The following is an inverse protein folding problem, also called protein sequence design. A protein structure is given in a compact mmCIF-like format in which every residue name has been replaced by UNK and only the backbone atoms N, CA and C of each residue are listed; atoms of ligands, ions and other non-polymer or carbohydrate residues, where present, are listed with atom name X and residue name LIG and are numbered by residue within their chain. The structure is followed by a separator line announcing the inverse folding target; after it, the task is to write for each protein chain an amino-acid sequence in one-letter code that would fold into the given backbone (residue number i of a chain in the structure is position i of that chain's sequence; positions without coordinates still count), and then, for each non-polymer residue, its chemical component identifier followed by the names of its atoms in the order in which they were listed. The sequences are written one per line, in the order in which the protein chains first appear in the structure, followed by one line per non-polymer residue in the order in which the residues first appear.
data_IF_166127117260
#
_entry.id   IF_166127117260
#
_cell.length_a   1.000
_cell.length_b   1.000
_cell.length_c   1.000
_cell.angle_alpha   90.00
_cell.angle_beta   90.00
_cell.angle_gamma   90.00
#
_symmetry.space_group_name_H-M   'P 1'
#
loop_
_entity.id
_entity.type
_entity.pdbx_description
1 polymer ?
#
# COMPACT_ATOMS: atom_id res chain seq x y z
N UNK A 1 -1.01 5.54 3.23
CA UNK A 1 -2.36 5.95 3.41
C UNK A 1 -3.46 4.68 4.09
N UNK A 2 -3.76 3.72 3.68
CA UNK A 2 -4.59 2.51 4.01
C UNK A 2 -3.99 2.08 5.59
N UNK A 3 -2.60 1.96 5.86
CA UNK A 3 -2.01 1.86 7.27
C UNK A 3 -2.55 2.44 8.22
N UNK A 4 -2.88 4.05 7.62
CA UNK A 4 -3.40 5.00 8.68
C UNK A 4 -4.63 4.32 9.15
N UNK A 5 -5.35 3.93 8.21
CA UNK A 5 -7.32 3.37 8.56
C UNK A 5 -7.56 2.55 9.16
N UNK A 6 -6.14 1.39 9.04
CA UNK A 6 -6.02 -0.13 9.78
C UNK A 6 -5.89 0.46 10.91
N UNK A 7 -5.07 1.45 11.70
CA UNK A 7 -4.28 1.60 12.82
C UNK A 7 -5.67 1.92 13.79
N UNK A 8 -6.31 3.84 12.89
CA UNK A 8 -6.84 4.40 13.52
C UNK A 8 -7.91 4.01 13.32
N UNK A 9 -8.57 3.41 12.02
CA UNK A 9 -10.29 3.24 12.14
C UNK A 9 -10.56 4.35 11.12
N UNK A 10 -11.62 4.52 10.36
CA UNK A 10 -12.26 5.15 9.24
C UNK A 10 -12.12 4.40 8.16
N UNK A 11 -12.89 5.48 6.90
CA UNK A 11 -12.84 4.87 5.37
C UNK A 11 -11.34 5.56 5.19
N UNK A 12 -10.62 4.78 4.38
CA UNK A 12 -9.62 5.54 2.96
C UNK A 12 -10.17 5.86 2.37
N UNK A 13 -9.49 7.80 2.06
CA UNK A 13 -9.73 8.31 1.55
C UNK A 13 -7.89 8.78 0.80
N UNK A 14 -7.71 8.58 -0.11
CA UNK A 14 -6.40 8.93 -0.97
C UNK A 14 -6.04 10.34 -1.13
N UNK A 15 -7.27 11.36 -0.94
CA UNK A 15 -7.73 12.73 -1.79
C UNK A 15 -7.72 12.70 -2.95
N UNK A 16 -7.98 13.71 -3.29
CA UNK A 16 -9.08 14.21 -4.43
C UNK A 16 -8.22 14.66 -5.85
N UNK A 17 -6.70 15.04 -4.99
CA UNK A 17 -5.34 15.41 -6.29
C UNK A 17 -5.05 14.18 -6.67
N UNK A 18 -4.70 13.24 -5.43
CA UNK A 18 -4.35 11.56 -6.13
C UNK A 18 -4.57 11.37 -6.65
N UNK A 19 -5.81 10.74 -6.54
CA UNK A 19 -6.95 9.92 -7.05
C UNK A 19 -7.29 10.66 -8.42
N UNK A 20 -7.10 11.81 -8.73
CA UNK A 20 -7.12 12.31 -10.09
C UNK A 20 -6.07 11.98 -10.80
N UNK A 21 -5.04 12.48 -9.91
CA UNK A 21 -3.58 12.48 -10.96
C UNK A 21 -3.25 11.07 -11.62
N UNK A 22 -3.87 9.69 -10.74
CA UNK A 22 -3.49 8.23 -11.31
C UNK A 22 -4.75 7.66 -11.72
N UNK A 23 -5.89 8.46 -11.41
CA UNK A 23 -7.05 8.11 -12.34
C UNK A 23 -7.65 6.73 -11.71
N UNK A 24 -8.11 6.72 -10.25
CA UNK A 24 -8.16 5.63 -9.51
C UNK A 24 -9.49 6.72 -8.51
N UNK A 25 -10.37 5.69 -7.84
CA UNK A 25 -11.19 6.09 -6.89
C UNK A 25 -10.71 6.59 -5.70
N UNK A 26 -11.42 7.77 -5.27
CA UNK A 26 -11.02 8.34 -4.12
C UNK A 26 -10.76 7.92 -2.99
N UNK A 27 -11.78 7.07 -2.86
CA UNK A 27 -12.44 6.60 -1.23
C UNK A 27 -12.20 5.03 -1.82
N UNK A 28 -11.81 4.14 -0.56
CA UNK A 28 -11.49 3.01 -0.47
C UNK A 28 -12.43 2.57 0.86
N UNK A 29 -11.56 1.56 1.30
CA UNK A 29 -12.41 0.43 2.45
C UNK A 29 -12.55 1.26 3.74
N UNK A 30 -13.27 0.81 4.30
CA UNK A 30 -13.54 1.34 5.77
C UNK A 30 -13.20 0.33 6.85
N UNK A 31 -12.61 0.66 8.24
CA UNK A 31 -11.84 -0.25 8.66
C UNK A 31 -12.26 0.18 10.29
N UNK A 32 -12.44 -1.29 11.01
CA UNK A 32 -12.42 -0.23 13.06
C UNK A 32 -11.79 0.13 13.33
N UNK A 33 -10.27 0.37 13.09
CA UNK A 33 -8.81 0.27 13.50
C UNK A 33 -8.67 -0.89 14.85
N UNK A 34 -7.26 -1.04 14.47
CA UNK A 34 -6.54 -2.15 15.40
C UNK A 34 -6.50 -1.33 16.84
N UNK A 35 -6.73 0.22 16.49
CA UNK A 35 -5.95 1.19 17.52
C UNK A 35 -6.66 2.51 17.75
N UNK A 36 -8.06 2.53 17.99
CA UNK A 36 -8.59 3.90 17.51
C UNK A 36 -8.16 5.11 18.23
N UNK A 37 -7.73 4.81 19.82
CA UNK A 37 -7.14 5.72 20.71
C UNK A 37 -5.45 6.30 20.17
N UNK A 38 -5.25 6.05 18.83
CA UNK A 38 -3.89 6.28 18.41
C UNK A 38 -3.89 7.93 18.36
N UNK A 39 -2.92 8.34 19.19
CA UNK A 39 -2.75 9.95 18.98
C UNK A 39 -1.12 10.25 19.79
N UNK A 40 -1.23 11.40 19.45
CA UNK A 40 0.76 12.26 19.99
C UNK A 40 0.93 11.79 21.24
N UNK A 41 -0.93 11.90 22.47
CA UNK A 41 -0.50 11.01 23.52
C UNK A 41 -0.36 9.29 24.26
N UNK A 42 -0.79 9.09 22.28
CA UNK A 42 -0.62 7.72 22.82
C UNK A 42 -0.28 7.00 21.43
N UNK A 43 1.06 7.26 21.18
CA UNK A 43 2.15 7.04 20.01
C UNK A 43 2.08 5.29 20.10
N UNK A 44 2.58 5.11 18.51
CA UNK A 44 2.56 3.62 18.21
C UNK A 44 4.37 3.51 18.34
N UNK A 45 4.98 2.35 18.04
CA UNK A 45 6.10 1.98 17.15
C UNK A 45 5.89 1.20 16.10
N UNK A 46 6.77 1.66 15.10
CA UNK A 46 6.14 0.98 13.61
C UNK A 46 7.64 0.22 13.22
N UNK A 47 7.10 -1.19 13.42
CA UNK A 47 8.59 -2.11 12.58
C UNK A 47 7.76 -2.55 11.50
N UNK A 48 9.08 -2.76 10.33
CA UNK A 48 8.62 -2.73 9.10
C UNK A 48 9.85 -3.80 8.02
N UNK A 49 9.19 -4.96 8.06
CA UNK A 49 10.23 -6.03 7.34
C UNK A 49 10.22 -5.59 5.79
N UNK A 50 11.59 -5.59 4.94
CA UNK A 50 11.33 -5.56 3.72
C UNK A 50 10.47 -4.32 2.97
N UNK A 51 9.21 -4.17 2.31
CA UNK A 51 8.32 -3.41 1.63
C UNK A 51 7.91 -2.44 2.87
N UNK A 52 7.27 -3.25 4.31
CA UNK A 52 7.00 -2.91 5.14
C UNK A 52 7.38 -1.78 5.50
N UNK A 53 9.25 -1.93 5.78
CA UNK A 53 9.70 -0.37 6.68
C UNK A 53 9.37 0.54 5.56
N UNK A 54 9.57 0.57 3.78
CA UNK A 54 9.22 1.92 3.15
C UNK A 54 7.91 2.26 3.85
N UNK A 55 6.75 1.39 3.84
CA UNK A 55 5.71 2.00 4.18
C UNK A 55 5.46 2.47 5.48
N UNK A 56 6.18 1.98 6.48
CA UNK A 56 6.19 2.61 7.93
C UNK A 56 7.17 4.10 8.10
N UNK A 57 7.52 4.14 7.24
CA UNK A 57 8.56 5.60 6.92
C UNK A 57 7.98 6.33 6.27
N UNK A 58 7.29 6.26 5.14
CA UNK A 58 6.22 7.03 4.45
C UNK A 58 5.02 7.34 5.26
N UNK A 59 4.15 6.04 6.14
CA UNK A 59 3.21 6.79 6.64
C UNK A 59 4.27 7.96 8.36
N UNK A 60 5.36 7.45 8.81
CA UNK A 60 5.49 8.38 9.84
C UNK A 60 5.61 9.93 9.07
N UNK A 61 6.53 10.14 7.82
CA UNK A 61 6.21 11.68 6.88
C UNK A 61 5.01 12.18 7.00
N UNK A 62 3.89 10.91 6.37
CA UNK A 62 2.87 11.74 6.24
C UNK A 62 2.24 12.12 7.27
N UNK A 63 2.18 11.62 8.07
CA UNK A 63 1.46 12.02 9.49
C UNK A 63 2.30 13.70 10.35
N UNK A 64 3.80 13.39 9.57
CA UNK A 64 4.90 14.90 9.87
C UNK A 64 4.11 15.89 9.41
N UNK A 65 3.63 15.48 7.89
CA UNK A 65 3.12 16.79 6.79
C UNK A 65 2.09 17.02 6.97
N UNK A 66 1.25 16.15 7.20
CA UNK A 66 -0.18 16.17 7.29
C UNK A 66 -0.39 15.90 5.94
N UNK A 67 0.19 14.68 5.20
CA UNK A 67 -0.21 14.91 3.81
C UNK A 67 1.53 14.66 3.27
N UNK A 68 1.24 14.67 1.76
CA UNK A 68 2.44 14.55 0.11
C UNK A 68 2.12 16.21 -0.05
N UNK A 69 3.56 16.41 -0.80
CA UNK A 69 3.33 17.90 -1.85
C UNK A 69 2.52 17.40 -2.79
N UNK A 70 2.10 16.20 -3.25
CA UNK A 70 1.22 16.20 -4.45
C UNK A 70 -0.40 15.98 -3.79
N UNK A 71 -0.73 15.40 -2.12
CA UNK A 71 -2.07 15.51 -1.45
C UNK A 71 -1.73 16.17 -0.46
N UNK A 72 -1.82 17.14 0.09
CA UNK A 72 -1.94 18.43 1.39
C UNK A 72 -3.06 18.01 1.68
N UNK A 73 -2.69 18.15 3.18
CA UNK A 73 -3.70 18.10 3.99
C UNK A 73 -4.57 16.26 3.97
N UNK A 74 -4.10 16.04 3.46
CA UNK A 74 -4.40 14.28 3.46
C UNK A 74 -5.47 13.78 4.26
N UNK A 75 -5.01 13.82 5.61
CA UNK A 75 -5.62 13.60 7.08
C UNK A 75 -6.67 14.45 7.64
N UNK A 76 -6.92 15.89 6.79
CA UNK A 76 -7.84 16.94 6.68
C UNK A 76 -7.43 17.51 8.47
N UNK A 77 -8.35 17.68 9.11
CA UNK A 77 -8.27 18.57 10.78
C UNK A 77 -7.96 17.50 12.11
N UNK A 78 -7.83 16.27 11.74
CA UNK A 78 -7.80 15.27 12.48
C UNK A 78 -6.28 15.82 13.67
N UNK A 79 -5.20 16.67 13.44
CA UNK A 79 -4.43 17.44 14.27
C UNK A 79 -2.94 16.05 14.36
N UNK A 80 -2.77 14.94 13.35
CA UNK A 80 -1.72 14.32 13.58
C UNK A 80 -0.35 14.88 12.93
N UNK A 81 0.33 14.75 13.90
CA UNK A 81 2.22 15.01 13.76
C UNK A 81 2.72 13.69 13.89
N UNK A 82 3.79 14.26 13.64
CA UNK A 82 5.34 13.67 13.91
C UNK A 82 5.26 12.58 15.31
N UNK A 83 4.56 13.25 16.40
CA UNK A 83 4.65 12.74 17.97
C UNK A 83 3.38 11.69 17.72
N UNK A 84 2.72 11.29 16.77
CA UNK A 84 2.07 9.94 16.68
C UNK A 84 2.73 8.81 16.76
N UNK A 85 4.13 9.02 16.08
CA UNK A 85 5.03 7.51 15.72
C UNK A 85 6.07 7.97 16.76
N UNK A 86 6.31 6.98 17.58
CA UNK A 86 7.48 7.46 18.32
C UNK A 86 8.70 6.37 17.76
N UNK A 87 9.03 5.60 17.36
CA UNK A 87 9.76 5.31 16.41
C UNK A 87 9.50 4.20 15.39
N UNK A 88 10.14 4.47 14.44
CA UNK A 88 10.34 3.47 13.01
C UNK A 88 11.52 3.10 12.90
N UNK A 89 11.35 1.77 13.19
CA UNK A 89 12.27 0.47 13.25
C UNK A 89 12.37 -0.41 11.65
N UNK A 90 13.22 -0.29 10.90
CA UNK A 90 13.22 -0.85 9.67
C UNK A 90 14.34 -2.65 9.63
N UNK A 91 13.74 -3.12 8.85
CA UNK A 91 13.98 -4.64 8.90
C UNK A 91 14.56 -5.10 7.62
N UNK A 92 15.81 -5.24 7.04
CA UNK A 92 15.97 -5.63 5.41
C UNK A 92 15.19 -4.54 4.71
N UNK A 93 14.73 -3.54 5.04
CA UNK A 93 14.40 -2.51 4.19
C UNK A 93 15.01 -2.27 2.65
N UNK A 94 14.25 -2.24 1.75
CA UNK A 94 15.14 -1.66 0.46
C UNK A 94 15.23 -0.21 0.39
N UNK A 95 15.85 0.69 1.57
CA UNK A 95 15.85 1.67 2.17
C UNK A 95 16.35 2.70 0.48
N UNK A 96 17.22 2.19 -0.34
CA UNK A 96 17.61 2.92 -1.39
C UNK A 96 16.76 2.25 -2.48
N UNK A 97 16.34 1.30 -2.46
CA UNK A 97 15.72 0.60 -3.86
C UNK A 97 15.85 -1.13 -3.86
N UNK A 98 15.33 -1.69 -4.32
CA UNK A 98 15.65 -2.98 -4.96
C UNK A 98 15.63 -2.89 -6.61
N UNK A 99 17.16 -3.52 -7.19
CA UNK A 99 16.96 -3.75 -8.87
C UNK A 99 15.87 -5.18 -8.69
N UNK A 100 15.42 -5.99 -7.88
CA UNK A 100 14.69 -6.72 -8.25
C UNK A 100 13.32 -6.82 -8.80
N UNK A 101 12.47 -5.46 -8.78
CA UNK A 101 11.33 -5.06 -9.25
C UNK A 101 11.88 -5.43 -11.26
N UNK A 102 13.38 -4.62 -11.14
CA UNK A 102 13.59 -4.80 -12.44
C UNK A 102 14.03 -5.67 -13.25
N UNK A 103 14.86 -6.29 -12.36
CA UNK A 103 15.07 -7.52 -12.69
C UNK A 103 14.16 -8.96 -13.66
N UNK A 104 13.33 -8.63 -12.39
CA UNK A 104 12.09 -9.52 -12.70
C UNK A 104 11.14 -9.15 -13.97
N UNK A 105 11.30 -7.81 -13.88
CA UNK A 105 10.38 -7.50 -15.24
C UNK A 105 10.99 -7.53 -16.67
N UNK A 106 12.46 -7.74 -16.67
CA UNK A 106 12.92 -7.90 -17.80
C UNK A 106 13.17 -9.30 -17.89
N UNK A 107 13.42 -10.19 -17.33
CA UNK A 107 14.34 -11.77 -17.31
C UNK A 107 12.94 -12.34 -17.15
N UNK A 108 11.86 -12.02 -16.87
CA UNK A 108 10.62 -13.10 -15.95
C UNK A 108 9.48 -12.38 -16.86
N UNK A 109 9.42 -12.67 -18.15
CA UNK A 109 8.49 -12.40 -18.88
C UNK A 109 6.85 -12.65 -18.40
N UNK A 110 6.75 -13.55 -17.70
CA UNK A 110 5.93 -14.32 -17.29
C UNK A 110 5.47 -14.32 -15.28
N UNK A 111 6.17 -12.80 -15.28
CA UNK A 111 6.82 -13.12 -13.51
C UNK A 111 5.03 -12.85 -12.64
N UNK A 112 3.89 -12.16 -13.89
CA UNK A 112 2.49 -11.88 -13.53
C UNK A 112 2.05 -13.38 -13.22
N UNK A 113 2.01 -14.32 -14.12
CA UNK A 113 1.66 -15.61 -14.44
C UNK A 113 2.02 -16.29 -13.11
N UNK A 114 3.70 -16.25 -12.62
CA UNK A 114 4.11 -16.98 -11.97
C UNK A 114 3.77 -16.49 -10.33
N UNK A 115 3.31 -15.23 -10.41
CA UNK A 115 2.90 -14.70 -8.51
C UNK A 115 1.43 -15.32 -9.18
N UNK A 116 0.78 -15.26 -10.05
CA UNK A 116 -0.44 -15.91 -10.26
C UNK A 116 -0.97 -17.13 -9.90
N UNK A 117 0.36 -18.04 -10.18
CA UNK A 117 0.29 -19.67 -10.32
C UNK A 117 0.62 -19.60 -8.95
N UNK A 118 1.59 -19.06 -8.01
CA UNK A 118 1.46 -19.17 -6.84
C UNK A 118 0.58 -18.45 -5.86
N UNK A 119 -0.51 -17.63 -5.96
CA UNK A 119 -1.87 -17.31 -5.81
C UNK A 119 -2.29 -18.36 -5.71
N UNK A 120 -2.42 -18.52 -6.87
CA UNK A 120 -3.58 -19.92 -7.56
C UNK A 120 -3.40 -21.35 -6.70
N UNK A 121 -2.06 -21.69 -6.61
CA UNK A 121 -1.25 -23.19 -5.78
C UNK A 121 -1.65 -22.66 -4.12
N UNK A 122 -1.61 -21.52 -3.38
CA UNK A 122 -1.91 -21.19 -2.25
C UNK A 122 -3.07 -21.20 -1.63
N UNK A 123 -4.09 -21.00 -2.69
CA UNK A 123 -5.59 -21.16 -2.86
C UNK A 123 -6.24 -22.31 -2.93
N UNK A 124 -5.70 -23.09 -4.00
CA UNK A 124 -6.14 -24.38 -4.06
C UNK A 124 -6.06 -25.37 -3.17
N UNK A 125 -5.48 -24.87 -1.48
CA UNK A 125 -5.40 -25.48 -0.43
C UNK A 125 -6.36 -25.30 0.23
N UNK A 126 -7.68 -26.53 0.46
CA UNK A 126 -8.97 -26.58 0.80
C UNK A 126 -9.33 -26.01 1.90
N UNK A 127 -8.56 -25.58 3.22
CA UNK A 127 -9.20 -25.31 4.26
C UNK A 127 -9.24 -23.48 4.24
N UNK A 128 -8.33 -23.22 3.84
CA UNK A 128 -7.87 -21.68 3.32
C UNK A 128 -8.35 -20.97 2.18
N UNK A 129 -9.33 -21.95 1.56
CA UNK A 129 -9.53 -21.34 -0.11
C UNK A 129 -11.15 -19.91 0.72
N UNK A 130 -11.40 -20.05 2.50
CA UNK A 130 -12.13 -18.85 2.60
C UNK A 130 -11.42 -17.77 3.01
N UNK A 131 -9.88 -18.00 3.00
CA UNK A 131 -8.61 -16.74 3.15
C UNK A 131 -8.74 -16.30 2.28
N UNK A 132 -9.23 -15.33 1.51
CA UNK A 132 -9.22 -14.56 0.06
C UNK A 132 -8.10 -13.75 0.22
N UNK A 133 -7.54 -14.77 -0.86
CA UNK A 133 -6.00 -13.36 -1.43
C UNK A 133 -6.26 -12.29 -1.74
N UNK A 134 -6.50 -11.29 -1.17
CA UNK A 134 -7.05 -10.10 -1.92
C UNK A 134 -5.95 -9.03 -2.04
N UNK A 135 -6.02 -9.05 -3.19
CA UNK A 135 -4.89 -7.98 -4.19
C UNK A 135 -4.94 -6.26 -3.74
N UNK A 136 -6.12 -6.03 -2.83
CA UNK A 136 -6.93 -4.72 -2.03
C UNK A 136 -6.51 -3.64 -3.60
N UNK A 137 -7.21 -3.75 -4.33
CA UNK A 137 -6.99 -3.10 -5.68
C UNK A 137 -8.63 -2.25 -5.90
N UNK A 138 -9.07 -2.26 -5.00
CA UNK A 138 -10.42 -2.25 -5.26
C UNK A 138 -10.69 -0.06 -5.71
N UNK A 139 -9.55 0.35 -5.34
CA UNK A 139 -9.48 1.82 -5.96
C UNK A 139 -10.10 2.05 -7.49
N UNK A 140 -8.57 0.86 -7.69
CA UNK A 140 -8.68 0.50 -9.77
C UNK A 140 -9.87 0.13 -10.22
N UNK A 141 -10.91 -0.22 -9.11
CA UNK A 141 -12.29 -0.82 -9.80
C UNK A 141 -12.25 -2.20 -9.88
N UNK A 142 -10.98 -2.92 -8.77
CA UNK A 142 -11.27 -4.74 -8.98
C UNK A 142 -11.62 -4.92 -7.68
N UNK A 143 -12.83 -5.21 -7.68
CA UNK A 143 -13.53 -5.52 -6.35
C UNK A 143 -13.54 -6.26 -5.91
N UNK A 144 -13.50 -6.65 -4.74
CA UNK A 144 -13.36 -8.28 -3.50
C UNK A 144 -13.62 -9.40 -4.62
N UNK A 145 -13.59 -10.57 -3.81
CA UNK A 145 -14.33 -11.46 -4.05
C UNK A 145 -15.12 -11.60 -3.55
N UNK A 146 -16.62 -11.71 -4.31
CA UNK A 146 -17.96 -11.67 -4.16
C UNK A 146 -18.38 -13.44 -3.04
N UNK A 147 -19.45 -12.96 -3.11
CA UNK A 147 -20.20 -14.59 -1.81
C UNK A 147 -20.23 -15.39 -2.82
N UNK A 148 -19.83 -16.34 -2.86
CA UNK A 148 -20.10 -17.59 -3.53
C UNK A 148 -18.90 -17.31 -4.66
N UNK A 149 -18.46 -16.57 -4.97
CA UNK A 149 -17.26 -16.34 -6.19
C UNK A 149 -16.22 -17.47 -6.32
N UNK A 150 -16.15 -18.08 -6.69
CA UNK A 150 -14.78 -19.35 -6.70
C UNK A 150 -13.31 -18.21 -7.09
N UNK A 151 -12.36 -18.72 -6.05
CA UNK A 151 -11.00 -18.21 -6.27
C UNK A 151 -10.34 -18.26 -7.38
N UNK A 152 -10.67 -19.21 -8.49
CA UNK A 152 -10.25 -19.21 -9.97
C UNK A 152 -11.37 -18.26 -10.70
N UNK A 153 -12.76 -18.00 -10.64
CA UNK A 153 -13.18 -17.18 -11.29
C UNK A 153 -12.38 -15.81 -10.82
N UNK A 154 -12.15 -15.43 -9.44
CA UNK A 154 -11.84 -13.97 -9.04
C UNK A 154 -10.52 -14.11 -9.68
N UNK A 155 -9.81 -14.63 -9.69
CA UNK A 155 -8.50 -15.11 -10.01
C UNK A 155 -7.85 -14.52 -11.05
N UNK A 156 -9.07 -15.33 -12.37
CA UNK A 156 -9.39 -14.96 -13.62
C UNK A 156 -9.66 -13.62 -14.18
N UNK A 157 -10.58 -13.09 -13.42
CA UNK A 157 -11.35 -11.31 -13.29
C UNK A 157 -10.04 -10.52 -12.81
N UNK A 158 -9.30 -10.63 -11.92
CA UNK A 158 -8.01 -9.94 -11.43
C UNK A 158 -7.29 -9.78 -12.92
N UNK A 159 -6.67 -11.29 -13.18
CA UNK A 159 -5.78 -11.16 -13.97
C UNK A 159 -6.01 -10.11 -15.02
N UNK A 160 -7.34 -10.64 -15.60
CA UNK A 160 -7.51 -9.72 -17.19
C UNK A 160 -7.49 -8.31 -16.92
N UNK A 161 -7.77 -7.64 -16.04
CA UNK A 161 -8.20 -6.50 -15.55
C UNK A 161 -7.04 -5.46 -16.20
N UNK A 162 -7.55 -4.55 -16.80
CA UNK A 162 -6.85 -3.50 -17.33
C UNK A 162 -5.98 -2.75 -17.17
N UNK A 163 -6.14 -2.81 -15.28
CA UNK A 163 -4.83 -2.27 -13.98
C UNK A 163 -3.21 -3.08 -14.70
N UNK A 164 -2.96 -4.18 -14.65
CA UNK A 164 -1.86 -4.82 -14.89
C UNK A 164 -1.32 -4.00 -16.38
N UNK A 165 -1.74 -3.64 -17.49
CA UNK A 165 -1.12 -2.63 -18.62
C UNK A 165 -1.23 -1.22 -18.14
N UNK A 166 -1.53 -0.96 -17.36
CA UNK A 166 -1.46 0.86 -16.92
C UNK A 166 -0.30 0.58 -16.46
N UNK A 167 0.49 2.08 -17.01
CA UNK A 167 2.05 2.72 -16.55
C UNK A 167 1.64 3.40 -16.02
N UNK A 168 0.83 3.15 -15.39
CA UNK A 168 0.98 4.14 -13.50
C UNK A 168 2.82 4.08 -12.62
N UNK A 169 2.86 5.42 -12.15
CA UNK A 169 3.73 4.53 -11.45
C UNK A 169 3.35 4.61 -9.71
N UNK A 170 1.90 4.80 -9.73
CA UNK A 170 1.11 4.43 -7.81
C UNK A 170 1.63 3.07 -7.85
N UNK A 171 2.59 2.28 -7.90
CA UNK A 171 2.42 0.40 -7.46
C UNK A 171 4.18 0.46 -6.67
N UNK A 172 2.90 -0.21 -5.64
CA UNK A 172 4.64 -0.53 -4.87
C UNK A 172 5.90 -1.46 -5.59
N UNK A 173 5.75 -2.06 -6.67
CA UNK A 173 6.76 -2.49 -7.38
C UNK A 173 7.63 -1.35 -7.92
N UNK A 174 7.25 0.15 -8.22
CA UNK A 174 8.03 1.60 -8.63
C UNK A 174 8.63 2.26 -6.98
N UNK A 175 7.50 1.83 -6.40
CA UNK A 175 8.26 2.26 -4.74
C UNK A 175 9.24 1.45 -4.27
N UNK A 176 9.47 0.35 -4.96
CA UNK A 176 10.54 -0.33 -4.46
C UNK A 176 11.94 -0.16 -5.44
N UNK A 177 11.49 -0.06 -6.49
CA UNK A 177 12.46 0.05 -7.29
C UNK A 177 13.72 1.69 -7.01
N UNK A 178 14.74 1.72 -7.32
CA UNK A 178 15.96 2.36 -7.18
C UNK A 178 15.62 3.72 -7.11
N UNK A 179 14.80 3.94 -8.42
CA UNK A 179 14.03 5.37 -8.44
C UNK A 179 13.06 5.64 -7.65
N UNK A 180 12.15 4.76 -7.88
CA UNK A 180 11.04 5.53 -6.65
C UNK A 180 11.34 5.48 -4.85
N UNK A 181 12.30 4.33 -4.72
CA UNK A 181 13.18 4.79 -3.70
C UNK A 181 13.78 6.19 -3.16
N UNK A 182 14.09 6.78 -4.31
CA UNK A 182 15.08 7.95 -4.70
C UNK A 182 14.22 8.85 -4.60
N UNK A 183 13.18 8.79 -5.23
CA UNK A 183 11.63 10.50 -5.20
C UNK A 183 11.11 10.19 -3.71
N UNK A 184 11.28 8.84 -3.06
CA UNK A 184 10.50 9.01 -1.66
C UNK A 184 11.71 9.36 -0.49
N UNK A 185 13.10 8.88 -0.91
CA UNK A 185 13.96 9.36 0.08
C UNK A 185 14.10 11.15 -0.28
N UNK A 186 14.11 11.62 -0.98
CA UNK A 186 13.83 13.04 -1.41
C UNK A 186 12.88 13.83 -0.77
N UNK A 187 12.00 13.24 -0.68
CA UNK A 187 10.86 13.69 0.09
C UNK A 187 10.85 13.28 1.81
N UNK A 188 10.86 12.32 2.17
CA UNK A 188 11.21 11.79 3.55
C UNK A 188 12.18 11.72 4.30
N UNK A 189 12.13 12.43 5.52
CA UNK A 189 13.14 12.85 6.14
C UNK A 189 13.28 14.55 6.22
N UNK A 190 12.83 15.19 5.30
CA UNK A 190 12.74 17.22 5.33
C UNK A 190 12.12 17.46 6.47
N UNK A 191 11.22 16.80 7.25
CA UNK A 191 11.14 17.25 8.55
C UNK A 191 11.75 16.30 9.87
N UNK A 192 12.73 17.44 10.73
CA UNK A 192 13.48 16.72 11.81
C UNK A 192 12.60 17.00 12.79
N UNK A 193 12.34 16.07 13.24
CA UNK A 193 11.13 15.63 14.61
C UNK A 193 12.28 16.25 15.67
#
# INVERSE_FOLDING_TARGET
VELYYQIKGGCVDYGATHATAFGHTRTGRCYTGVYPSWSATNPVHLVGHGMGGQTARMLAQLLATNGSPKNPSLFGTAGVTSAWVKSVSTIAAPNDGSTLPDVIKDHVPYIQSYIARLAREAGARNDLADMTYDFRLDQWGIAQRGTGESFGTYFDRVLRHGYWYNTTNDRASYDMSPKGAADMNAWVGTVSG
#
